data_IF_282816447724
#
_entry.id   IF_282816447724
#
_cell.length_a   1.000
_cell.length_b   1.000
_cell.length_c   1.000
_cell.angle_alpha   90.00
_cell.angle_beta   90.00
_cell.angle_gamma   90.00
#
_symmetry.space_group_name_H-M   'P 1'
#
loop_
_entity.id
_entity.type
_entity.pdbx_description
1 polymer ?
#
# COMPACT_ATOMS: atom_id res chain seq x y z
N UNK A 1 5.47 -9.01 22.09
CA UNK A 1 4.96 -8.26 21.10
C UNK A 1 5.68 -7.35 20.70
N UNK A 2 6.59 -7.29 19.48
CA UNK A 2 7.32 -6.12 18.81
C UNK A 2 6.42 -5.58 17.95
N UNK A 3 6.28 -4.13 18.73
CA UNK A 3 5.87 -3.01 17.84
C UNK A 3 6.31 -2.16 16.71
N UNK A 4 6.54 -3.31 15.96
CA UNK A 4 7.34 -2.49 14.48
C UNK A 4 6.47 -1.14 13.84
N UNK A 5 7.24 -0.35 14.53
CA UNK A 5 6.76 0.85 13.84
C UNK A 5 7.18 1.29 12.64
N UNK A 6 6.79 1.11 11.71
CA UNK A 6 7.09 1.22 10.10
C UNK A 6 6.99 2.67 9.41
N UNK A 7 8.16 3.01 9.73
CA UNK A 7 8.81 4.26 9.01
C UNK A 7 8.67 4.16 7.63
N UNK A 8 7.79 5.16 7.03
CA UNK A 8 7.85 5.36 5.55
C UNK A 8 8.21 6.90 4.98
N UNK A 9 9.32 6.87 4.48
CA UNK A 9 9.75 7.98 3.83
C UNK A 9 9.44 8.29 2.46
N UNK A 10 8.83 9.67 1.95
CA UNK A 10 8.37 10.29 0.61
C UNK A 10 8.89 11.46 0.70
N UNK A 11 9.95 11.69 -0.41
CA UNK A 11 10.03 12.99 -1.22
C UNK A 11 9.19 13.90 -1.43
N UNK A 12 9.04 14.78 -1.06
CA UNK A 12 8.27 16.02 -1.49
C UNK A 12 8.50 16.78 -2.42
N UNK A 13 10.36 17.17 -2.79
CA UNK A 13 10.48 17.88 -3.53
C UNK A 13 9.48 17.68 -5.11
N UNK A 14 9.39 18.63 -5.74
CA UNK A 14 9.23 18.70 -7.07
C UNK A 14 7.84 17.62 -7.87
N UNK A 15 7.26 17.39 -6.36
CA UNK A 15 6.12 16.62 -6.72
C UNK A 15 4.37 17.29 -6.58
N UNK A 16 3.84 17.33 -7.20
CA UNK A 16 2.36 18.02 -7.23
C UNK A 16 1.32 17.24 -5.67
N UNK A 17 1.06 17.49 -5.13
CA UNK A 17 -0.25 17.13 -4.17
C UNK A 17 -0.67 16.07 -4.87
N UNK A 18 -0.96 15.51 -5.76
CA UNK A 18 -1.59 14.67 -6.40
C UNK A 18 -1.04 13.05 -6.63
N UNK A 19 0.69 13.57 -6.72
CA UNK A 19 1.42 12.42 -6.70
C UNK A 19 2.16 12.27 -5.36
N UNK A 20 2.29 13.07 -4.62
CA UNK A 20 2.31 12.69 -3.19
C UNK A 20 0.87 11.75 -2.24
N UNK A 21 0.23 11.83 -2.48
CA UNK A 21 -1.37 11.11 -1.89
C UNK A 21 -1.52 10.18 -2.23
N UNK A 22 -0.81 9.90 -4.18
CA UNK A 22 -0.72 8.59 -4.38
C UNK A 22 0.73 7.38 -3.78
N UNK A 23 1.88 8.25 -3.95
CA UNK A 23 2.71 7.55 -2.97
C UNK A 23 2.27 6.66 -1.50
N UNK A 24 1.71 8.08 -0.90
CA UNK A 24 0.99 8.10 0.50
C UNK A 24 0.35 6.57 0.85
N UNK A 25 -0.67 6.76 -0.39
CA UNK A 25 -1.82 5.63 -0.45
C UNK A 25 -1.04 3.80 -1.15
N UNK A 26 -0.31 4.20 -2.00
CA UNK A 26 0.50 2.87 -2.80
C UNK A 26 0.75 2.68 -1.44
N UNK A 27 2.12 3.20 -0.51
CA UNK A 27 3.00 2.53 0.78
C UNK A 27 1.77 1.85 1.57
N UNK A 28 0.64 2.53 1.84
CA UNK A 28 -0.30 1.85 2.77
C UNK A 28 -0.82 0.30 2.25
N UNK A 29 -1.82 0.66 1.24
CA UNK A 29 -1.86 -0.61 0.12
C UNK A 29 -0.99 -1.60 0.44
N UNK A 30 0.38 -1.39 0.16
CA UNK A 30 1.72 -2.48 -0.25
C UNK A 30 1.11 -3.08 1.75
N UNK A 31 1.38 -2.19 2.71
CA UNK A 31 1.57 -2.55 4.11
C UNK A 31 0.48 -3.75 4.14
N UNK A 32 -0.78 -3.16 3.62
CA UNK A 32 -1.99 -4.05 4.46
C UNK A 32 -2.06 -5.21 3.70
N UNK A 33 -1.11 -4.98 2.39
CA UNK A 33 -1.27 -6.93 1.84
C UNK A 33 0.04 -7.18 2.27
N UNK A 34 1.01 -6.52 2.61
CA UNK A 34 2.09 -7.36 3.74
C UNK A 34 1.46 -8.04 5.27
N UNK A 35 0.95 -7.12 5.60
CA UNK A 35 0.55 -7.94 6.92
C UNK A 35 -0.15 -8.69 6.97
N UNK A 36 -1.16 -8.94 5.89
CA UNK A 36 -1.94 -10.06 5.24
C UNK A 36 -1.40 -11.35 4.81
N UNK A 37 -0.31 -11.35 4.61
CA UNK A 37 0.58 -12.24 3.62
C UNK A 37 -0.23 -12.00 2.11
N UNK A 38 -0.71 -10.99 1.26
CA UNK A 38 -1.51 -11.18 0.23
C UNK A 38 -2.39 -10.98 0.03
N UNK A 39 -3.25 -11.50 1.12
CA UNK A 39 -4.66 -11.68 1.11
C UNK A 39 -5.55 -10.67 0.90
N UNK A 40 -5.88 -10.37 -0.21
CA UNK A 40 -6.52 -9.00 -0.61
C UNK A 40 -8.12 -8.53 -0.38
N UNK A 41 -8.75 -9.87 0.52
CA UNK A 41 -9.60 -9.72 1.43
C UNK A 41 -9.47 -9.37 2.82
N UNK A 42 -8.74 -9.92 3.14
CA UNK A 42 -8.28 -9.07 4.26
C UNK A 42 -7.37 -7.69 4.28
N UNK A 43 -6.42 -7.38 3.69
CA UNK A 43 -6.07 -6.03 3.03
C UNK A 43 -6.71 -5.08 2.78
N UNK A 44 -7.97 -5.49 1.92
CA UNK A 44 -9.03 -4.50 1.86
C UNK A 44 -9.54 -4.08 3.09
N UNK A 45 -10.21 -5.36 4.12
CA UNK A 45 -11.09 -5.16 5.29
C UNK A 45 -9.97 -4.07 6.19
N UNK A 46 -8.74 -4.09 5.96
CA UNK A 46 -7.76 -3.76 7.13
C UNK A 46 -7.46 -1.97 6.04
N UNK A 47 -7.53 -2.32 5.26
CA UNK A 47 -7.31 -0.30 4.17
C UNK A 47 -8.97 0.19 4.22
N UNK A 48 -10.23 -0.34 5.02
CA UNK A 48 -11.46 -0.02 4.67
C UNK A 48 -11.67 -0.04 3.67
N UNK A 49 -11.66 -0.53 2.61
CA UNK A 49 -12.19 -0.62 1.12
C UNK A 49 -13.07 -1.87 0.51
N UNK A 50 -13.46 -1.43 -0.24
CA UNK A 50 -13.48 -2.67 -0.93
C UNK A 50 -12.52 -3.67 -1.70
N UNK A 51 -12.75 -5.08 -1.77
CA UNK A 51 -11.72 -5.86 -2.61
C UNK A 51 -11.44 -5.34 -4.15
N UNK A 52 -12.45 -4.95 -4.71
CA UNK A 52 -12.68 -4.69 -6.00
C UNK A 52 -12.06 -2.83 -6.06
N UNK A 53 -12.01 -2.23 -4.74
CA UNK A 53 -11.38 -1.18 -5.38
C UNK A 53 -10.34 -0.94 -4.87
N UNK A 54 -9.72 -1.93 -4.22
CA UNK A 54 -8.34 -2.63 -3.41
C UNK A 54 -7.55 -2.74 -5.33
N UNK A 55 -8.05 -3.74 -5.65
CA UNK A 55 -7.73 -4.38 -7.03
C UNK A 55 -7.93 -3.12 -8.03
N UNK A 56 -8.79 -2.54 -8.19
CA UNK A 56 -8.48 -1.35 -9.08
C UNK A 56 -7.34 -0.16 -8.51
N UNK A 57 -7.12 0.00 -7.37
CA UNK A 57 -6.05 0.87 -7.01
C UNK A 57 -4.77 0.13 -7.17
N UNK A 58 -4.63 -1.42 -7.11
CA UNK A 58 -3.18 -2.05 -7.24
C UNK A 58 -2.92 -2.06 -9.02
N UNK A 59 -3.72 -2.19 -9.57
CA UNK A 59 -3.78 -1.98 -11.45
C UNK A 59 -3.67 -0.72 -11.45
N UNK A 60 -4.17 0.43 -11.15
CA UNK A 60 -3.78 1.66 -11.74
C UNK A 60 -2.38 2.34 -10.78
N UNK A 61 -1.72 1.85 -9.74
CA UNK A 61 -1.24 1.78 -9.36
C UNK A 61 0.69 0.99 -10.07
N UNK A 62 0.00 0.16 -10.99
CA UNK A 62 1.04 -0.87 -11.86
C UNK A 62 1.99 -1.34 -10.81
N UNK A 63 1.19 -1.66 -9.59
CA UNK A 63 1.98 -2.80 -8.19
C UNK A 63 2.79 -4.38 -8.75
N UNK A 64 3.43 -4.06 -9.62
CA UNK A 64 4.09 -5.47 -9.84
C UNK A 64 4.72 -5.97 -8.48
N UNK A 65 3.93 -7.02 -8.39
CA UNK A 65 4.18 -7.82 -6.85
C UNK A 65 5.83 -7.55 -6.84
N UNK A 66 6.61 -6.61 -5.61
CA UNK A 66 7.74 -7.03 -5.07
C UNK A 66 7.83 -7.88 -4.17
N UNK A 67 8.22 -8.82 -4.27
CA UNK A 67 8.19 -10.38 -3.13
C UNK A 67 9.73 -9.95 -3.09
N UNK A 68 9.99 -9.41 -2.02
CA UNK A 68 11.16 -9.36 -1.28
C UNK A 68 11.29 -10.19 0.43
N UNK A 69 10.68 -11.64 -0.17
CA UNK A 69 11.19 -11.96 1.12
C UNK A 69 12.69 -11.98 1.56
N UNK A 70 13.15 -11.68 2.56
CA UNK A 70 14.87 -12.17 3.22
C UNK A 70 14.96 -13.24 4.15
#
# INVERSE_FOLDING_TARGET
>A
MTDHCLTVTINLQKQSLAEVQKSVELKYLELALTETDGNKTHAANIAGITVLTLRRKLERYNVKKVYTLE
#
